data_IF_729685589455
#
_entry.id   IF_729685589455
#
_cell.length_a   1.000
_cell.length_b   1.000
_cell.length_c   1.000
_cell.angle_alpha   90.00
_cell.angle_beta   90.00
_cell.angle_gamma   90.00
#
_symmetry.space_group_name_H-M   'P 1'
#
loop_
_entity.id
_entity.type
_entity.pdbx_description
1 polymer ?
#
# COMPACT_ATOMS: atom_id res chain seq x y z
N UNK A 1 -7.12 -17.73 -1.68
CA UNK A 1 -7.43 -17.33 -0.31
C UNK A 1 -8.42 -15.82 -0.88
N UNK A 2 -9.24 -15.81 -0.48
CA UNK A 2 -10.13 -14.09 -0.99
C UNK A 2 -9.85 -13.42 0.43
N UNK A 3 -8.53 -12.00 0.18
CA UNK A 3 -8.59 -11.22 0.90
C UNK A 3 -9.59 -10.81 1.85
N UNK A 4 -10.21 -10.39 1.20
CA UNK A 4 -12.08 -10.34 2.23
C UNK A 4 -12.38 -10.72 3.26
N UNK A 5 -12.34 -11.84 3.44
CA UNK A 5 -11.98 -13.02 4.47
C UNK A 5 -11.10 -12.90 5.56
N UNK A 6 -9.98 -12.49 5.45
CA UNK A 6 -8.84 -11.79 6.86
C UNK A 6 -9.62 -10.49 7.37
N UNK A 7 -9.28 -9.71 6.25
CA UNK A 7 -9.41 -8.28 6.64
C UNK A 7 -11.26 -7.80 7.41
N UNK A 8 -12.01 -8.68 7.14
CA UNK A 8 -13.17 -7.89 7.65
C UNK A 8 -13.50 -8.12 9.01
N UNK A 9 -12.95 -9.75 9.29
CA UNK A 9 -12.88 -10.02 10.93
C UNK A 9 -12.02 -8.68 11.97
N UNK A 10 -10.76 -8.66 11.19
CA UNK A 10 -9.76 -7.44 11.94
C UNK A 10 -10.21 -6.51 11.94
N UNK A 11 -10.74 -5.75 11.41
CA UNK A 11 -11.49 -4.85 11.24
C UNK A 11 -12.70 -4.51 11.96
N UNK A 12 -13.26 -5.76 12.30
CA UNK A 12 -14.76 -5.87 12.93
C UNK A 12 -13.96 -6.04 14.73
N UNK A 13 -12.59 -6.87 15.12
CA UNK A 13 -11.50 -6.93 16.12
C UNK A 13 -11.58 -5.16 16.34
N UNK A 14 -10.88 -5.16 15.84
CA UNK A 14 -10.38 -3.99 15.47
C UNK A 14 -11.32 -2.53 16.30
N UNK A 15 -12.00 -2.60 16.01
CA UNK A 15 -13.95 -1.72 16.13
C UNK A 15 -14.07 -1.99 17.31
N UNK A 16 -14.06 -3.60 17.72
CA UNK A 16 -14.59 -3.95 18.86
C UNK A 16 -13.42 -3.23 20.31
N UNK A 17 -12.38 -3.39 19.98
CA UNK A 17 -11.25 -3.13 21.09
C UNK A 17 -11.15 -2.03 21.31
N UNK A 18 -11.59 -0.38 20.17
CA UNK A 18 -11.78 1.00 20.10
C UNK A 18 -12.82 1.25 20.79
N UNK A 19 -14.28 0.25 20.95
CA UNK A 19 -15.76 0.39 21.47
C UNK A 19 -14.88 0.25 22.91
N UNK A 20 -14.65 -0.79 23.28
CA UNK A 20 -14.76 -1.19 24.31
C UNK A 20 -13.47 -1.05 25.72
N UNK A 21 -12.28 -0.16 24.64
CA UNK A 21 -11.41 0.84 25.56
C UNK A 21 -12.26 1.75 25.80
N UNK A 22 -12.75 2.66 24.55
CA UNK A 22 -13.62 3.52 24.98
C UNK A 22 -14.71 3.98 26.01
N UNK A 23 -15.62 3.01 26.08
CA UNK A 23 -16.36 2.35 26.84
C UNK A 23 -15.84 2.53 28.13
N UNK A 24 -14.28 1.56 28.36
CA UNK A 24 -13.51 1.19 29.75
C UNK A 24 -13.14 2.95 30.21
N UNK A 25 -13.14 3.39 29.44
CA UNK A 25 -12.20 5.08 30.00
C UNK A 25 -13.35 5.61 30.66
N UNK A 26 -14.29 5.09 31.78
CA UNK A 26 -15.49 5.69 32.49
C UNK A 26 -14.82 6.33 33.89
N UNK A 27 -14.08 6.83 33.96
CA UNK A 27 -13.52 8.39 35.01
C UNK A 27 -14.86 8.02 35.43
N UNK A 28 -14.88 6.69 36.35
CA UNK A 28 -15.81 6.77 37.42
C UNK A 28 -15.08 5.82 38.41
N UNK A 29 -13.51 6.26 39.08
CA UNK A 29 -13.08 5.70 39.92
C UNK A 29 -13.99 6.50 41.19
N UNK A 30 -14.65 6.23 41.58
CA UNK A 30 -14.92 6.87 43.44
C UNK A 30 -13.56 8.15 43.61
N UNK A 31 -14.34 9.30 43.86
CA UNK A 31 -13.56 10.32 44.70
C UNK A 31 -13.07 9.27 45.95
N UNK A 32 -12.50 8.51 45.87
CA UNK A 32 -11.52 8.20 47.62
C UNK A 32 -10.70 8.60 47.17
N UNK A 33 -9.98 9.95 48.15
CA UNK A 33 -8.86 11.48 47.33
C UNK A 33 -7.87 10.10 48.26
N UNK A 34 -7.10 10.15 46.98
CA UNK A 34 -5.84 10.23 47.32
C UNK A 34 -5.10 11.52 47.22
N UNK A 35 -4.60 11.95 48.34
CA UNK A 35 -3.65 13.04 48.44
C UNK A 35 -2.66 13.04 47.78
N UNK A 36 -2.35 14.19 47.18
CA UNK A 36 -1.08 14.54 45.85
C UNK A 36 -0.21 14.04 46.73
N UNK A 37 1.15 13.24 45.94
CA UNK A 37 2.40 13.00 46.53
C UNK A 37 3.18 14.32 47.17
N UNK A 38 2.54 15.58 46.63
CA UNK A 38 3.32 16.73 47.03
C UNK A 38 2.42 17.38 48.74
N UNK A 39 1.15 17.11 48.40
CA UNK A 39 0.58 17.26 50.05
C UNK A 39 1.03 16.62 51.15
N UNK A 40 0.72 15.10 50.98
CA UNK A 40 1.57 14.13 51.45
C UNK A 40 2.89 14.58 52.29
N UNK A 41 4.21 15.24 50.67
CA UNK A 41 5.53 15.57 51.73
C UNK A 41 5.47 16.58 52.04
N UNK A 42 4.72 17.60 52.58
CA UNK A 42 4.07 19.26 53.29
C UNK A 42 4.01 18.60 54.26
N UNK A 43 2.97 17.81 54.59
CA UNK A 43 2.24 17.29 56.01
C UNK A 43 3.80 16.70 56.65
N UNK A 44 4.09 15.40 56.08
CA UNK A 44 5.32 14.61 57.03
C UNK A 44 6.33 15.82 57.52
N UNK A 45 6.56 16.80 56.87
CA UNK A 45 7.77 17.82 57.35
C UNK A 45 6.73 18.66 58.39
N UNK A 46 5.45 18.21 58.68
CA UNK A 46 4.80 19.44 60.01
C UNK A 46 5.19 18.36 61.32
N UNK A 47 4.91 17.12 60.98
CA UNK A 47 5.25 15.90 61.77
C UNK A 47 6.81 15.45 62.44
N UNK A 48 8.24 15.79 61.40
CA UNK A 48 9.22 15.82 62.28
C UNK A 48 9.60 16.56 63.34
N UNK A 49 9.10 16.10 64.62
CA UNK A 49 10.02 16.96 65.59
C UNK A 49 10.01 15.43 66.67
N UNK A 50 11.97 15.20 66.27
CA UNK A 50 12.38 13.77 67.01
C UNK A 50 12.72 14.84 68.63
N UNK A 51 12.25 13.59 69.17
CA UNK A 51 12.58 13.36 70.57
C UNK A 51 13.62 13.70 71.21
N UNK A 52 14.58 13.78 70.78
CA UNK A 52 15.62 13.56 71.33
C UNK A 52 17.04 13.96 70.70
N UNK A 53 16.55 15.75 70.98
CA UNK A 53 17.88 16.51 70.65
C UNK A 53 17.82 17.44 71.49
N UNK A 54 19.09 17.00 72.47
CA UNK A 54 20.01 17.95 73.45
C UNK A 54 20.08 19.35 73.65
N UNK A 55 20.05 20.15 74.30
CA UNK A 55 19.88 21.85 74.52
C UNK A 55 20.82 21.92 73.76
N UNK A 56 20.86 22.69 72.53
CA UNK A 56 21.42 23.78 72.08
C UNK A 56 20.58 25.41 71.50
N UNK A 57 20.94 26.11 71.97
CA UNK A 57 20.99 27.23 72.49
C UNK A 57 19.36 27.93 71.34
N UNK A 58 18.47 28.55 72.03
CA UNK A 58 17.59 29.66 71.03
C UNK A 58 18.32 29.83 69.82
N UNK A 59 18.05 29.49 68.89
CA UNK A 59 18.95 30.46 67.62
C UNK A 59 17.48 31.28 67.15
N UNK A 60 18.34 32.61 66.75
CA UNK A 60 18.17 33.55 66.39
C UNK A 60 16.65 33.63 65.23
N UNK A 61 16.97 32.41 64.56
CA UNK A 61 15.75 32.46 63.76
C UNK A 61 14.46 31.47 64.43
N UNK A 62 15.04 30.82 65.29
CA UNK A 62 13.46 30.82 66.15
C UNK A 62 12.88 31.49 67.38
N UNK A 63 13.71 32.70 67.51
CA UNK A 63 12.91 34.03 68.28
C UNK A 63 12.32 34.57 66.99
N UNK A 64 13.14 34.82 65.75
CA UNK A 64 12.20 35.73 64.56
C UNK A 64 10.86 34.81 64.44
N UNK A 65 10.77 33.82 64.45
CA UNK A 65 9.68 32.90 64.46
C UNK A 65 8.21 32.86 65.50
N UNK A 66 8.98 32.87 66.70
CA UNK A 66 8.00 33.19 67.67
C UNK A 66 7.52 34.97 67.83
N UNK A 67 7.76 35.45 67.46
CA UNK A 67 7.84 36.68 66.94
C UNK A 67 6.96 37.36 66.05
N UNK A 68 6.90 36.63 65.19
CA UNK A 68 6.39 36.56 63.76
C UNK A 68 4.68 35.85 63.87
N UNK A 69 4.95 34.56 65.02
CA UNK A 69 3.70 34.28 65.36
C UNK A 69 2.42 34.54 65.95
N UNK A 70 3.78 35.92 66.85
CA UNK A 70 2.88 36.46 68.54
C UNK A 70 2.58 37.40 67.53
N UNK A 71 2.85 38.25 66.36
CA UNK A 71 2.67 39.42 65.85
C UNK A 71 1.26 38.77 64.63
N UNK A 72 0.65 37.58 64.98
CA UNK A 72 0.06 37.21 63.88
C UNK A 72 -1.33 37.40 64.39
N UNK A 73 -2.43 38.24 64.08
CA UNK A 73 -3.69 38.74 64.26
C UNK A 73 -4.08 37.06 64.82
N UNK A 74 -4.78 36.99 65.79
CA UNK A 74 -5.99 36.32 66.10
C UNK A 74 -6.49 35.03 65.10
N UNK A 75 -6.51 34.11 64.75
CA UNK A 75 -7.66 33.88 63.41
C UNK A 75 -8.68 34.02 63.93
N UNK A 76 -9.74 34.51 63.60
CA UNK A 76 -11.05 34.70 63.47
C UNK A 76 -11.43 33.30 64.03
N UNK A 77 -12.22 33.05 65.57
CA UNK A 77 -12.93 31.85 65.79
C UNK A 77 -13.33 31.10 64.71
N UNK A 78 -12.62 29.85 64.83
CA UNK A 78 -13.51 28.89 63.51
C UNK A 78 -15.00 28.33 63.79
N UNK A 79 -16.20 29.18 63.65
CA UNK A 79 -17.16 29.11 64.12
C UNK A 79 -17.07 27.33 63.55
N UNK A 80 -17.43 26.32 64.58
CA UNK A 80 -17.85 25.05 63.80
C UNK A 80 -18.96 25.03 63.31
N UNK A 81 -18.80 25.24 61.94
CA UNK A 81 -19.81 25.31 60.86
C UNK A 81 -19.79 23.90 60.54
N UNK A 82 -21.03 23.34 60.86
CA UNK A 82 -21.50 22.37 61.29
C UNK A 82 -21.06 21.62 59.59
N UNK A 83 -19.98 20.65 59.53
CA UNK A 83 -20.01 20.06 58.61
C UNK A 83 -21.34 19.52 57.20
N UNK A 84 -21.61 20.30 56.70
CA UNK A 84 -23.00 20.04 55.62
C UNK A 84 -23.04 18.71 55.50
N UNK A 85 -23.95 17.97 55.63
CA UNK A 85 -24.05 16.14 55.05
C UNK A 85 -23.74 16.00 53.78
N UNK A 86 -22.86 15.47 53.22
CA UNK A 86 -22.97 15.01 52.36
C UNK A 86 -24.19 14.93 51.52
N UNK A 87 -24.66 15.56 50.65
CA UNK A 87 -25.86 14.86 49.56
C UNK A 87 -25.51 14.71 48.51
N UNK A 88 -25.23 13.27 48.16
CA UNK A 88 -24.73 13.00 46.66
C UNK A 88 -25.82 13.58 45.56
N UNK A 89 -24.84 14.22 44.87
CA UNK A 89 -25.96 14.55 43.93
C UNK A 89 -26.80 13.91 43.02
N UNK A 90 -27.80 14.23 43.17
CA UNK A 90 -29.13 13.99 42.01
C UNK A 90 -28.83 13.05 41.01
N UNK A 91 -29.24 11.83 40.77
CA UNK A 91 -29.04 11.08 39.46
C UNK A 91 -28.98 11.92 38.10
N UNK A 92 -29.83 12.54 37.99
CA UNK A 92 -30.37 13.72 36.65
C UNK A 92 -28.95 14.57 36.58
N UNK A 93 -28.27 15.09 37.80
CA UNK A 93 -27.24 16.21 37.68
C UNK A 93 -26.01 14.81 37.60
N UNK A 94 -25.78 13.83 37.81
CA UNK A 94 -25.02 12.57 37.39
C UNK A 94 -25.00 12.27 36.07
N UNK A 95 -26.09 12.87 35.15
CA UNK A 95 -26.47 12.53 33.74
C UNK A 95 -25.46 13.17 32.95
N UNK A 96 -25.10 12.89 32.05
CA UNK A 96 -24.41 13.50 30.58
C UNK A 96 -24.45 14.83 30.89
N UNK A 97 -22.99 15.28 31.17
CA UNK A 97 -23.12 16.92 31.56
C UNK A 97 -23.09 17.76 29.91
N UNK A 98 -23.86 18.83 29.60
CA UNK A 98 -23.69 19.35 28.07
C UNK A 98 -22.53 19.32 27.94
N UNK A 99 -21.57 19.67 28.29
CA UNK A 99 -20.13 19.85 27.99
C UNK A 99 -19.68 18.10 27.50
N UNK A 100 -19.88 17.37 27.96
CA UNK A 100 -19.92 15.96 27.73
C UNK A 100 -20.27 15.78 26.43
N UNK A 101 -21.61 16.33 26.04
CA UNK A 101 -22.64 15.76 24.94
C UNK A 101 -21.91 16.39 23.86
N UNK A 102 -21.72 17.30 24.05
CA UNK A 102 -21.15 18.17 23.03
C UNK A 102 -19.39 17.84 22.52
N UNK A 103 -18.72 17.72 23.71
CA UNK A 103 -17.50 17.08 23.17
C UNK A 103 -17.49 15.74 22.37
N UNK A 104 -18.37 14.46 22.97
CA UNK A 104 -18.45 13.33 22.50
C UNK A 104 -19.07 13.85 20.91
N UNK A 105 -20.01 14.21 20.73
CA UNK A 105 -20.58 14.71 19.39
C UNK A 105 -19.89 15.06 18.35
N UNK A 106 -19.08 16.74 18.76
CA UNK A 106 -17.87 16.65 17.27
C UNK A 106 -16.53 15.55 17.51
N UNK A 107 -16.31 14.92 18.29
CA UNK A 107 -15.28 13.89 18.39
C UNK A 107 -15.72 12.85 17.57
N UNK A 108 -17.05 12.51 17.42
CA UNK A 108 -17.93 11.60 16.79
C UNK A 108 -18.22 11.83 15.21
N UNK A 109 -18.66 13.11 15.25
CA UNK A 109 -18.81 13.91 14.00
C UNK A 109 -17.19 14.05 13.41
N UNK A 110 -16.79 14.31 13.80
CA UNK A 110 -14.97 14.74 13.23
C UNK A 110 -14.36 13.44 12.76
N UNK A 111 -14.69 12.27 13.61
CA UNK A 111 -14.34 11.02 13.41
C UNK A 111 -14.70 10.31 12.15
N UNK A 112 -16.14 10.04 12.38
CA UNK A 112 -17.01 10.04 10.97
C UNK A 112 -16.44 10.45 9.49
N UNK A 113 -16.16 11.76 9.55
CA UNK A 113 -15.70 12.57 8.80
C UNK A 113 -14.52 12.01 7.98
N UNK A 114 -13.61 12.29 8.90
CA UNK A 114 -12.09 11.79 8.71
C UNK A 114 -12.09 10.89 8.07
N UNK A 115 -12.94 9.71 8.85
CA UNK A 115 -12.96 8.25 8.47
C UNK A 115 -13.58 8.01 7.08
N UNK A 116 -14.57 8.63 6.54
CA UNK A 116 -15.04 8.59 5.49
C UNK A 116 -14.29 9.62 4.18
N UNK A 117 -13.51 10.39 4.80
CA UNK A 117 -12.17 10.81 3.77
C UNK A 117 -11.22 10.22 3.49
N UNK A 118 -11.18 9.07 4.67
CA UNK A 118 -9.85 8.54 4.53
C UNK A 118 -10.68 7.14 3.50
N UNK A 119 -11.84 6.51 3.70
CA UNK A 119 -11.83 5.56 2.85
C UNK A 119 -12.17 5.94 1.58
N UNK A 120 -12.66 6.96 1.23
CA UNK A 120 -12.52 8.07 -0.39
C UNK A 120 -11.11 7.98 -0.84
N UNK A 121 -10.26 8.22 -0.14
CA UNK A 121 -8.55 8.38 -0.75
C UNK A 121 -8.22 6.70 -1.20
N UNK A 122 -8.51 5.88 0.05
CA UNK A 122 -8.41 4.22 0.21
C UNK A 122 -8.95 3.55 -1.66
N UNK A 123 -10.48 4.09 -1.62
CA UNK A 123 -11.18 3.96 -2.79
C UNK A 123 -10.95 3.92 -3.84
N UNK A 124 -10.21 5.55 -4.15
CA UNK A 124 -9.52 6.04 -4.89
C UNK A 124 -8.14 5.55 -5.58
N UNK A 125 -7.27 4.97 -4.67
CA UNK A 125 -5.99 4.61 -4.64
C UNK A 125 -6.25 3.34 -5.32
N UNK A 126 -7.18 2.32 -4.95
CA UNK A 126 -7.65 1.17 -5.25
C UNK A 126 -7.49 0.75 -6.54
N UNK A 127 -7.26 0.39 -7.10
CA UNK A 127 -7.06 -0.47 -8.28
C UNK A 127 -8.31 -0.50 -8.93
N UNK A 128 -9.52 0.63 -9.35
CA UNK A 128 -10.30 -0.80 -10.42
C UNK A 128 -10.43 -1.46 -11.61
N UNK A 129 -10.37 -3.03 -11.20
CA UNK A 129 -10.00 -3.53 -12.74
C UNK A 129 -10.89 -2.64 -13.68
N UNK A 130 -10.46 -1.70 -14.50
CA UNK A 130 -11.49 -1.35 -15.66
C UNK A 130 -10.51 -1.87 -16.96
N UNK A 131 -10.90 -2.47 -17.71
CA UNK A 131 -10.32 -3.23 -18.92
C UNK A 131 -9.09 -2.42 -19.83
N UNK A 132 -8.36 -2.99 -20.08
CA UNK A 132 -7.22 -3.15 -20.13
C UNK A 132 -5.93 -4.09 -20.18
N UNK A 133 -4.42 -3.12 -20.25
CA UNK A 133 -4.01 -4.33 -19.30
C UNK A 133 -3.44 -5.11 -18.16
N UNK A 134 -3.64 -6.38 -18.19
CA UNK A 134 -4.18 -7.30 -17.03
C UNK A 134 -5.09 -8.10 -17.27
N UNK A 135 -5.78 -8.06 -18.52
CA UNK A 135 -7.25 -8.21 -18.38
C UNK A 135 -7.13 -8.97 -20.07
N UNK A 136 -7.91 -9.66 -20.72
CA UNK A 136 -8.32 -9.58 -21.94
C UNK A 136 -8.77 -8.79 -22.88
N UNK A 137 -7.50 -8.86 -23.74
CA UNK A 137 -8.25 -7.59 -24.76
C UNK A 137 -8.47 -8.40 -26.26
N UNK A 138 -9.77 -7.76 -26.72
CA UNK A 138 -10.38 -8.32 -28.16
C UNK A 138 -9.65 -7.28 -29.11
N UNK A 139 -8.53 -8.10 -29.87
CA UNK A 139 -7.25 -7.44 -30.80
C UNK A 139 -7.97 -7.31 -31.73
N UNK A 140 -9.00 -8.14 -32.36
CA UNK A 140 -9.80 -8.24 -33.51
C UNK A 140 -9.95 -9.62 -34.24
N UNK A 141 -10.33 -9.15 -35.52
CA UNK A 141 -9.39 -10.56 -36.63
C UNK A 141 -8.63 -10.70 -37.38
N UNK A 142 -8.30 -12.10 -37.13
CA UNK A 142 -6.75 -12.18 -37.42
C UNK A 142 -6.37 -11.85 -39.32
N UNK A 143 -7.28 -12.38 -39.91
CA UNK A 143 -7.28 -11.26 -41.30
C UNK A 143 -6.76 -10.00 -41.08
N UNK A 144 -7.93 -9.25 -40.62
CA UNK A 144 -7.47 -7.72 -40.57
C UNK A 144 -5.74 -7.46 -39.81
N UNK A 145 -5.57 -8.17 -38.49
CA UNK A 145 -4.22 -8.11 -38.07
C UNK A 145 -3.75 -8.43 -38.97
N UNK A 146 -3.00 -9.37 -39.69
CA UNK A 146 -1.89 -9.70 -40.86
C UNK A 146 -1.55 -8.71 -41.78
N UNK A 147 -2.86 -8.40 -42.49
CA UNK A 147 -3.01 -6.71 -43.29
C UNK A 147 -2.15 -5.71 -42.40
N UNK A 148 -3.00 -5.40 -41.34
CA UNK A 148 -2.27 -4.32 -40.41
C UNK A 148 -0.42 -4.54 -40.84
N UNK A 149 -0.06 -5.91 -39.97
CA UNK A 149 0.81 -6.04 -39.54
C UNK A 149 2.03 -6.11 -41.21
N UNK A 150 1.58 -6.21 -42.54
CA UNK A 150 1.89 -6.20 -43.61
C UNK A 150 2.20 -4.89 -43.93
N UNK A 151 1.04 -3.85 -43.58
CA UNK A 151 0.90 -2.47 -44.32
C UNK A 151 2.00 -1.92 -42.90
N UNK A 152 2.53 -2.26 -41.64
CA UNK A 152 3.58 -1.47 -40.93
C UNK A 152 4.74 -2.21 -41.47
N UNK A 153 5.10 -2.66 -42.41
CA UNK A 153 6.39 -3.75 -42.38
C UNK A 153 6.97 -4.36 -41.79
N UNK A 154 5.30 -5.33 -41.18
CA UNK A 154 5.91 -6.72 -40.99
C UNK A 154 5.88 -6.40 -38.79
N UNK A 155 5.63 -5.27 -38.37
CA UNK A 155 5.30 -4.73 -36.78
C UNK A 155 4.16 -3.92 -36.59
N UNK A 156 3.41 -4.71 -36.21
CA UNK A 156 2.10 -4.00 -35.59
C UNK A 156 2.35 -3.76 -33.84
N UNK A 157 1.80 -2.89 -33.74
CA UNK A 157 1.88 -2.04 -31.96
C UNK A 157 0.47 -1.93 -31.78
N UNK A 158 0.19 -2.83 -30.91
CA UNK A 158 -0.79 -2.10 -29.95
C UNK A 158 -0.95 -1.75 -28.38
N UNK A 159 -1.21 -0.46 -28.13
CA UNK A 159 -0.87 0.29 -26.96
C UNK A 159 -1.56 -0.37 -25.94
N UNK A 160 -2.98 -0.80 -26.13
CA UNK A 160 -4.18 -1.53 -25.07
C UNK A 160 -2.91 -2.13 -24.64
N UNK A 161 -2.42 -3.34 -25.29
CA UNK A 161 -1.44 -4.63 -24.27
C UNK A 161 -0.24 -4.18 -23.99
N UNK A 162 -0.13 -3.13 -24.57
CA UNK A 162 1.57 -3.18 -24.60
C UNK A 162 2.58 -4.09 -25.44
N UNK A 163 1.97 -4.33 -26.37
CA UNK A 163 2.07 -5.32 -26.89
C UNK A 163 2.91 -5.00 -28.71
N UNK A 164 3.65 -6.10 -29.27
CA UNK A 164 4.22 -5.81 -30.47
C UNK A 164 3.14 -7.50 -30.61
N UNK A 165 3.10 -7.29 -32.13
CA UNK A 165 2.25 -8.45 -33.10
C UNK A 165 3.17 -8.39 -34.40
N UNK A 166 3.42 -9.59 -34.74
CA UNK A 166 4.25 -9.83 -36.00
C UNK A 166 3.74 -11.40 -36.69
N UNK A 167 3.97 -11.33 -37.73
CA UNK A 167 3.47 -12.71 -38.44
C UNK A 167 4.44 -13.88 -37.82
N UNK A 168 3.69 -14.91 -37.75
CA UNK A 168 5.11 -16.29 -37.46
C UNK A 168 4.11 -17.33 -38.78
N UNK A 169 5.36 -17.64 -39.21
CA UNK A 169 5.20 -19.29 -40.90
C UNK A 169 4.78 -20.08 -40.48
N UNK A 170 3.72 -19.94 -40.70
CA UNK A 170 2.52 -21.38 -40.67
C UNK A 170 3.84 -22.57 -40.88
N UNK A 171 5.01 -22.97 -41.46
CA UNK A 171 5.53 -23.54 -41.48
C UNK A 171 6.54 -24.02 -40.31
N UNK A 172 6.37 -23.00 -39.31
CA UNK A 172 7.06 -23.60 -38.12
C UNK A 172 6.47 -23.48 -37.09
N UNK A 173 5.31 -23.93 -36.87
CA UNK A 173 4.40 -23.95 -36.12
C UNK A 173 4.46 -25.51 -35.21
N UNK A 174 5.10 -26.40 -36.36
CA UNK A 174 5.17 -27.47 -35.14
C UNK A 174 6.69 -28.02 -34.97
N UNK A 175 7.40 -26.94 -34.82
CA UNK A 175 8.56 -26.15 -34.29
C UNK A 175 8.31 -25.08 -32.96
N UNK A 176 7.65 -24.37 -33.12
CA UNK A 176 6.90 -23.76 -32.25
C UNK A 176 6.12 -24.61 -31.22
N UNK A 177 5.12 -25.78 -31.51
CA UNK A 177 4.84 -26.48 -30.67
C UNK A 177 5.49 -27.26 -29.59
N UNK A 178 7.16 -27.40 -30.08
CA UNK A 178 7.90 -28.42 -29.42
C UNK A 178 8.53 -26.98 -27.89
N UNK A 179 8.65 -26.13 -28.26
CA UNK A 179 9.22 -24.93 -27.70
C UNK A 179 8.06 -23.96 -26.81
N UNK A 180 7.11 -24.30 -27.25
CA UNK A 180 6.05 -22.28 -26.57
C UNK A 180 5.00 -23.43 -25.80
N UNK A 181 4.89 -23.12 -24.61
CA UNK A 181 3.90 -23.09 -23.89
C UNK A 181 2.49 -23.28 -24.52
N UNK A 182 1.39 -24.20 -24.67
CA UNK A 182 0.22 -24.49 -24.85
C UNK A 182 -0.68 -22.65 -24.89
N UNK A 183 -0.62 -22.04 -23.99
CA UNK A 183 -1.54 -20.84 -23.84
C UNK A 183 -1.00 -19.82 -24.62
N UNK A 184 0.35 -19.70 -25.90
CA UNK A 184 0.64 -18.87 -26.62
C UNK A 184 0.28 -19.60 -28.10
N UNK A 185 0.66 -20.41 -28.28
CA UNK A 185 -0.05 -21.17 -29.72
C UNK A 185 -1.09 -20.99 -30.48
N UNK A 186 -2.21 -20.66 -29.79
CA UNK A 186 -3.34 -20.18 -30.78
C UNK A 186 -3.40 -19.30 -31.55
N UNK A 187 -2.68 -17.89 -31.32
CA UNK A 187 -2.42 -16.86 -32.05
C UNK A 187 -1.38 -17.54 -33.21
N UNK A 188 -0.12 -18.02 -32.89
CA UNK A 188 0.82 -18.59 -34.03
C UNK A 188 0.48 -19.37 -34.77
N UNK A 189 -0.18 -20.49 -34.78
CA UNK A 189 -1.07 -21.09 -35.48
C UNK A 189 -2.24 -20.41 -36.37
N UNK A 190 -2.43 -19.27 -36.12
CA UNK A 190 -3.40 -18.62 -36.45
C UNK A 190 -2.22 -17.48 -37.44
N UNK A 191 -0.92 -17.79 -37.60
CA UNK A 191 -0.17 -17.11 -37.99
C UNK A 191 0.45 -15.67 -37.78
N UNK A 192 0.17 -15.60 -36.21
CA UNK A 192 0.84 -14.12 -35.57
C UNK A 192 0.99 -14.92 -34.03
N UNK A 193 2.49 -13.73 -33.78
CA UNK A 193 2.78 -13.79 -32.36
C UNK A 193 2.72 -12.48 -31.87
N UNK A 194 2.28 -12.68 -30.41
CA UNK A 194 2.32 -11.74 -29.85
C UNK A 194 3.18 -11.13 -28.67
N UNK A 195 3.84 -10.53 -28.13
CA UNK A 195 5.49 -10.16 -28.19
C UNK A 195 4.84 -8.91 -26.72
N UNK A 196 5.51 -9.33 -25.73
CA UNK A 196 5.56 -8.15 -24.82
C UNK A 196 6.08 -6.97 -24.88
N UNK A 197 6.11 -6.05 -25.11
CA UNK A 197 7.29 -4.67 -25.68
C UNK A 197 8.14 -4.69 -24.42
N UNK A 198 8.17 -5.57 -23.01
CA UNK A 198 9.51 -4.88 -22.03
C UNK A 198 10.16 -5.98 -22.19
N UNK A 199 11.72 -5.73 -22.52
CA UNK A 199 12.48 -6.05 -22.81
C UNK A 199 13.09 -7.17 -21.08
N UNK A 200 12.96 -8.56 -21.67
CA UNK A 200 13.69 -9.39 -20.12
C UNK A 200 14.62 -9.30 -19.38
N UNK A 201 15.88 -8.44 -19.92
CA UNK A 201 17.00 -8.05 -18.94
C UNK A 201 16.40 -7.08 -17.88
N UNK A 202 16.21 -5.67 -18.18
CA UNK A 202 15.93 -4.77 -17.00
C UNK A 202 14.69 -4.28 -17.36
N UNK A 203 13.44 -4.57 -18.48
CA UNK A 203 12.01 -3.85 -18.12
C UNK A 203 11.91 -2.90 -19.26
N UNK A 204 13.00 -1.89 -20.01
CA UNK A 204 12.70 -0.97 -21.15
C UNK A 204 11.89 -2.16 -22.58
N UNK A 205 11.29 -0.82 -22.59
CA UNK A 205 10.49 -0.78 -24.11
C UNK A 205 11.49 -1.39 -24.95
N UNK A 206 10.93 -2.41 -25.91
CA UNK A 206 11.69 -2.71 -27.19
C UNK A 206 11.50 -2.33 -28.26
N UNK A 207 12.32 -1.64 -29.17
CA UNK A 207 11.18 -1.19 -30.45
C UNK A 207 11.85 -2.03 -31.07
N UNK A 208 10.71 -1.91 -32.64
CA UNK A 208 11.28 -2.44 -33.98
C UNK A 208 12.02 -2.10 -34.68
N UNK A 209 13.61 -2.47 -35.24
CA UNK A 209 13.94 -2.16 -35.86
C UNK A 209 13.90 -2.62 -37.82
N UNK A 210 13.55 -1.86 -38.39
CA UNK A 210 13.08 -1.80 -39.89
C UNK A 210 13.69 -2.19 -40.50
N UNK A 211 15.14 -1.86 -40.53
CA UNK A 211 16.35 -2.62 -41.50
C UNK A 211 17.22 -3.97 -41.15
N UNK A 212 16.99 -4.30 -39.79
CA UNK A 212 17.31 -5.86 -39.61
C UNK A 212 16.04 -6.78 -39.42
N UNK A 213 15.03 -6.10 -39.46
CA UNK A 213 13.79 -6.68 -39.11
C UNK A 213 13.71 -7.15 -38.09
N UNK A 214 14.29 -6.59 -36.79
CA UNK A 214 14.46 -7.56 -35.46
C UNK A 214 14.36 -6.80 -34.26
N UNK A 215 13.73 -7.15 -33.52
CA UNK A 215 13.53 -5.73 -32.45
C UNK A 215 15.16 -5.72 -31.95
N UNK A 216 14.86 -4.34 -31.08
CA UNK A 216 16.64 -4.12 -30.70
C UNK A 216 16.32 -3.03 -29.33
N UNK A 217 16.41 -3.81 -28.63
CA UNK A 217 16.93 -2.48 -26.93
C UNK A 217 17.90 -1.63 -27.04
N UNK A 218 17.30 -0.71 -26.83
CA UNK A 218 19.02 0.56 -27.29
C UNK A 218 18.99 0.63 -25.94
N UNK A 219 18.55 0.20 -24.37
CA UNK A 219 19.20 0.43 -23.40
C UNK A 219 20.39 -0.47 -23.02
N UNK A 220 20.87 -1.90 -23.81
CA UNK A 220 22.00 -2.81 -23.50
C UNK A 220 22.27 -3.88 -24.63
N UNK A 221 21.48 -2.98 -25.78
CA UNK A 221 21.72 -3.69 -26.98
C UNK A 221 21.02 -5.22 -26.89
N UNK A 222 20.23 -5.79 -26.50
CA UNK A 222 19.66 -7.11 -26.54
C UNK A 222 18.89 -7.26 -27.76
N UNK A 223 18.93 -8.27 -28.46
CA UNK A 223 18.23 -8.41 -29.81
C UNK A 223 17.57 -9.81 -30.03
N UNK A 224 16.42 -9.41 -30.32
CA UNK A 224 15.60 -10.46 -30.80
C UNK A 224 14.91 -10.66 -32.59
N UNK A 225 14.80 -11.93 -32.81
CA UNK A 225 13.90 -11.91 -34.28
C UNK A 225 12.68 -11.46 -33.94
N UNK A 226 11.55 -11.19 -35.57
CA UNK A 226 10.41 -10.88 -35.62
C UNK A 226 9.64 -12.04 -34.41
N UNK A 227 9.96 -13.31 -34.66
CA UNK A 227 9.22 -13.84 -33.23
C UNK A 227 9.40 -13.89 -32.04
N UNK A 228 10.17 -12.91 -31.45
CA UNK A 228 10.94 -12.44 -29.72
C UNK A 228 12.01 -13.33 -29.33
N UNK A 229 12.44 -14.56 -30.45
CA UNK A 229 13.36 -15.38 -29.96
C UNK A 229 14.84 -14.47 -29.88
N UNK A 230 15.79 -14.50 -29.30
CA UNK A 230 17.00 -13.97 -28.48
C UNK A 230 17.93 -14.10 -29.27
N UNK A 231 18.71 -13.43 -30.07
CA UNK A 231 19.61 -13.72 -31.28
C UNK A 231 20.83 -12.43 -30.24
N UNK A 232 20.72 -11.77 -29.41
CA UNK A 232 22.19 -11.26 -28.97
C UNK A 232 21.72 -10.46 -27.90
N UNK A 233 23.09 -10.09 -27.23
CA UNK A 233 22.74 -8.82 -26.15
C UNK A 233 22.91 -9.55 -25.07
N UNK A 234 23.01 -8.96 -23.24
CA UNK A 234 22.75 -9.69 -22.14
C UNK A 234 20.74 -9.63 -21.88
N UNK A 235 20.55 -9.74 -21.77
CA UNK A 235 18.97 -10.57 -21.49
C UNK A 235 18.74 -11.90 -21.59
N UNK A 236 18.73 -12.35 -20.62
CA UNK A 236 18.96 -14.01 -20.51
C UNK A 236 17.79 -15.23 -21.38
N UNK A 237 16.75 -14.55 -21.73
CA UNK A 237 15.80 -14.95 -22.92
C UNK A 237 15.34 -14.23 -23.35
N UNK A 238 14.58 -14.78 -24.83
CA UNK A 238 13.32 -14.05 -25.76
C UNK A 238 12.69 -13.15 -24.98
N UNK A 239 11.69 -12.62 -25.77
CA UNK A 239 10.60 -11.60 -25.43
C UNK A 239 9.58 -12.62 -25.10
N UNK A 240 8.84 -11.88 -23.61
CA UNK A 240 8.17 -13.08 -23.25
C UNK A 240 6.53 -12.61 -24.19
N UNK A 241 5.98 -13.59 -23.53
CA UNK A 241 4.29 -13.41 -24.40
C UNK A 241 3.01 -13.69 -23.87
N UNK A 242 1.90 -13.23 -23.75
CA UNK A 242 0.76 -13.06 -23.55
C UNK A 242 -0.44 -15.02 -23.93
N UNK A 243 -1.27 -15.19 -23.10
CA UNK A 243 -1.88 -16.38 -23.18
C UNK A 243 -2.63 -15.74 -24.60
N UNK A 244 -3.03 -16.33 -25.30
CA UNK A 244 -3.96 -16.16 -26.50
C UNK A 244 -4.56 -16.69 -27.06
N UNK A 245 -6.06 -16.52 -27.35
CA UNK A 245 -7.12 -17.43 -27.98
C UNK A 245 -7.58 -17.00 -29.19
N UNK A 246 -8.19 -17.71 -29.83
CA UNK A 246 -8.69 -17.62 -31.21
C UNK A 246 -10.41 -18.05 -30.88
N UNK A 247 -11.15 -17.14 -31.32
CA UNK A 247 -12.34 -18.18 -31.83
C UNK A 247 -12.81 -17.22 -32.76
N UNK A 248 -13.60 -17.93 -33.37
CA UNK A 248 -14.17 -17.24 -35.00
C UNK A 248 -13.63 -16.47 -35.26
N UNK A 249 -12.31 -17.02 -35.80
CA UNK A 249 -11.35 -15.90 -36.40
C UNK A 249 -11.21 -14.83 -35.58
N UNK A 250 -11.54 -14.65 -34.75
CA UNK A 250 -10.85 -13.41 -34.20
C UNK A 250 -9.98 -13.62 -32.59
N UNK A 251 -8.55 -12.92 -32.52
CA UNK A 251 -7.26 -13.05 -31.79
C UNK A 251 -7.92 -11.96 -30.53
N UNK A 252 -8.24 -12.42 -29.17
CA UNK A 252 -8.17 -12.33 -28.24
C UNK A 252 -7.24 -12.64 -27.13
N UNK A 253 -6.22 -11.53 -26.46
CA UNK A 253 -4.79 -12.22 -26.09
C UNK A 253 -5.03 -11.81 -24.43
N UNK A 254 -4.79 -12.28 -23.51
CA UNK A 254 -5.06 -12.16 -22.17
C UNK A 254 -3.51 -12.04 -21.61
N UNK A 255 -3.72 -10.35 -21.10
CA UNK A 255 -2.43 -9.58 -20.73
C UNK A 255 -2.66 -9.75 -19.45
N UNK A 256 -2.65 -10.72 -18.55
CA UNK A 256 -3.17 -10.78 -17.33
C UNK A 256 -1.84 -12.03 -16.87
N UNK A 257 -2.37 -12.90 -18.12
CA UNK A 257 -1.02 -14.37 -18.03
C UNK A 257 0.21 -13.80 -19.10
N UNK A 258 1.38 -13.43 -18.06
CA UNK A 258 2.36 -13.43 -19.07
C UNK A 258 3.43 -15.13 -18.42
N UNK A 259 3.80 -15.24 -20.15
CA UNK A 259 4.52 -16.83 -20.21
C UNK A 259 5.81 -16.07 -20.36
N UNK A 260 7.28 -16.40 -20.01
CA UNK A 260 8.34 -16.10 -20.01
C UNK A 260 8.24 -16.77 -21.96
N UNK A 261 9.52 -15.53 -22.15
CA UNK A 261 10.77 -16.19 -23.20
C UNK A 261 11.25 -16.91 -23.38
N UNK A 262 11.49 -17.71 -24.81
CA UNK A 262 12.10 -19.10 -24.64
C UNK A 262 13.51 -19.18 -24.32
N UNK A 263 14.01 -20.08 -23.83
CA UNK A 263 15.55 -19.92 -23.67
C UNK A 263 16.48 -19.64 -25.23
N UNK A 264 17.65 -19.26 -24.55
CA UNK A 264 19.01 -19.06 -25.47
C UNK A 264 19.38 -19.92 -26.34
N UNK A 265 18.78 -19.66 -27.31
CA UNK A 265 19.24 -20.56 -29.00
C UNK A 265 17.87 -20.74 -29.68
N UNK A 266 17.36 -20.51 -29.15
CA UNK A 266 15.78 -21.16 -29.70
C UNK A 266 15.72 -20.23 -31.03
N UNK A 267 15.34 -20.57 -32.19
CA UNK A 267 15.10 -20.65 -33.67
C UNK A 267 14.49 -20.92 -34.15
N UNK A 268 12.97 -20.98 -34.12
CA UNK A 268 12.03 -21.24 -34.25
C UNK A 268 11.66 -21.28 -36.26
N UNK A 269 11.79 -19.79 -36.51
CA UNK A 269 11.42 -19.68 -37.74
C UNK A 269 13.07 -19.87 -39.01
N UNK A 270 14.19 -19.93 -38.27
CA UNK A 270 15.04 -19.60 -39.23
C UNK A 270 15.82 -18.48 -39.51
N UNK A 271 14.77 -17.38 -38.94
CA UNK A 271 15.35 -15.91 -39.12
C UNK A 271 16.36 -15.40 -38.93
N UNK A 272 16.88 -14.94 -39.68
CA UNK A 272 18.47 -14.27 -39.40
C UNK A 272 18.05 -12.54 -39.64
N UNK A 273 18.72 -12.14 -39.54
CA UNK A 273 18.79 -10.37 -39.82
C UNK A 273 19.23 -9.76 -41.13
N UNK A 274 17.65 -9.28 -41.29
CA UNK A 274 17.80 -8.79 -43.14
C UNK A 274 18.74 -7.41 -43.35
N UNK A 275 19.44 -7.18 -42.40
CA UNK A 275 19.67 -5.98 -43.06
C UNK A 275 20.41 -5.32 -41.68
N UNK A 276 21.06 -3.95 -41.65
CA UNK A 276 22.23 -3.58 -40.71
C UNK A 276 21.08 -3.24 -39.43
N UNK A 277 21.37 -3.45 -38.28
CA UNK A 277 21.11 -3.00 -37.13
C UNK A 277 20.90 -1.90 -37.03
N UNK A 278 19.86 -1.45 -36.51
CA UNK A 278 19.20 0.02 -36.02
C UNK A 278 20.31 0.49 -34.80
N UNK A 279 20.30 0.01 -33.62
CA UNK A 279 21.34 0.12 -32.71
C UNK A 279 22.31 -0.70 -33.02
N UNK A 280 23.40 0.41 -33.43
CA UNK A 280 25.06 0.37 -33.15
C UNK A 280 25.62 -0.58 -32.17
N UNK A 281 26.17 -1.78 -32.90
CA UNK A 281 26.21 -3.05 -32.15
C UNK A 281 27.34 -2.39 -31.43
N UNK A 282 27.64 -1.58 -30.19
CA UNK A 282 28.15 -1.60 -29.17
C UNK A 282 28.39 -2.62 -28.38
N UNK A 283 30.29 -2.82 -28.86
CA UNK A 283 30.72 -3.99 -28.26
C UNK A 283 31.16 -3.37 -26.23
N UNK A 284 29.81 -4.10 -25.67
CA UNK A 284 29.89 -3.58 -24.68
C UNK A 284 31.20 -5.37 -23.84
#
# INVERSE_FOLDING_TARGET
MNPLVIVIPVVVVLAGVVLFAASRRRDSGGATGALSRETLKRDKSATALEPDAELVGVSGRQVEASAALDRRPAAPAVTNTEVAPFVPPDADALGISRRKFFNRSIIVLMGLSLSGFGAAILAFLWPMPKGGFGSKIRVGSVADISAKITASKGFLYSAEGRMWMTNYPVSAVEKAKQVYPAAVLPSMEAGIVALYQKCPHLGCRVPSCATSQWFECPCHGSQYNMAGEKKGGPAPRGMDRFATSVTGGVLTVDTGQIFQGPAIGTNTTGQEAEGPHCVGGGKH
#
